data_IF_524246800895
#
_entry.id   IF_524246800895
#
_cell.length_a   1.000
_cell.length_b   1.000
_cell.length_c   1.000
_cell.angle_alpha   90.00
_cell.angle_beta   90.00
_cell.angle_gamma   90.00
#
_symmetry.space_group_name_H-M   'P 1'
#
loop_
_entity.id
_entity.type
_entity.pdbx_description
1 polymer ?
#
# COMPACT_ATOMS: atom_id res chain seq x y z
N UNK A 1 -4.20 -20.37 7.07
CA UNK A 1 -3.54 -20.04 5.59
C UNK A 1 -1.72 -19.79 6.36
N UNK A 2 -1.58 -19.57 7.26
CA UNK A 2 -0.19 -19.04 7.33
C UNK A 2 1.07 -20.71 7.06
N UNK A 3 0.69 -21.50 8.24
CA UNK A 3 1.64 -22.95 7.76
C UNK A 3 1.61 -23.50 6.55
N UNK A 4 0.20 -22.91 5.93
CA UNK A 4 -0.13 -23.95 4.35
C UNK A 4 1.14 -23.03 3.42
N UNK A 5 1.19 -22.02 3.12
CA UNK A 5 2.43 -21.00 2.89
C UNK A 5 3.42 -21.06 3.16
N UNK A 6 3.75 -21.47 4.55
CA UNK A 6 4.84 -21.82 5.09
C UNK A 6 5.78 -23.43 4.51
N UNK A 7 4.77 -24.18 4.88
CA UNK A 7 4.90 -24.92 4.52
C UNK A 7 5.12 -25.65 2.51
N UNK A 8 4.54 -24.79 2.02
CA UNK A 8 4.64 -24.61 0.39
C UNK A 8 5.81 -23.93 0.46
N UNK A 9 5.90 -23.23 0.61
CA UNK A 9 7.58 -22.29 0.67
C UNK A 9 8.91 -23.25 1.06
N UNK A 10 8.56 -24.21 1.83
CA UNK A 10 9.81 -24.78 2.19
C UNK A 10 9.64 -26.42 1.79
N UNK A 11 8.70 -26.50 0.71
CA UNK A 11 8.79 -27.61 -0.63
C UNK A 11 8.03 -28.97 -0.33
N UNK A 12 7.56 -28.70 1.21
CA UNK A 12 6.55 -30.14 1.97
C UNK A 12 5.14 -29.70 1.58
N UNK A 13 4.70 -28.95 0.89
CA UNK A 13 3.36 -28.64 0.29
C UNK A 13 3.47 -28.39 -1.16
N UNK A 14 2.98 -28.64 -2.15
CA UNK A 14 2.63 -28.12 -3.64
C UNK A 14 1.70 -26.41 -3.48
N UNK A 15 2.18 -25.72 -3.89
CA UNK A 15 1.45 -24.27 -3.79
C UNK A 15 0.26 -24.33 -3.98
N UNK A 16 -0.47 -24.95 -5.02
CA UNK A 16 -1.70 -25.07 -5.46
C UNK A 16 -2.84 -25.33 -4.19
N UNK A 17 -2.19 -25.59 -2.94
CA UNK A 17 -2.95 -26.39 -1.70
C UNK A 17 -3.21 -24.79 -1.45
N UNK A 18 -2.19 -24.17 -0.79
CA UNK A 18 -2.39 -23.03 0.17
C UNK A 18 -3.12 -21.87 -0.97
N UNK A 19 -2.74 -22.21 -2.41
CA UNK A 19 -3.31 -20.74 -3.20
C UNK A 19 -5.03 -21.64 -3.52
N UNK A 20 -5.53 -22.53 -3.44
CA UNK A 20 -6.84 -22.98 -3.51
C UNK A 20 -7.75 -22.58 -1.77
N UNK A 21 -7.14 -22.87 -0.48
CA UNK A 21 -7.04 -22.53 0.05
C UNK A 21 -7.57 -21.17 0.71
N UNK A 22 -6.94 -20.29 -0.16
CA UNK A 22 -7.10 -18.77 0.17
C UNK A 22 -8.84 -18.01 -1.05
N UNK A 23 -8.76 -19.20 -1.41
CA UNK A 23 -10.07 -18.61 -2.36
C UNK A 23 -11.75 -18.71 -2.06
N UNK A 24 -11.14 -19.24 -0.03
CA UNK A 24 -12.69 -19.03 0.44
C UNK A 24 -13.00 -17.57 1.00
N UNK A 25 -11.75 -16.95 1.01
CA UNK A 25 -11.98 -15.49 1.25
C UNK A 25 -12.55 -14.31 -0.11
N UNK A 26 -12.75 -14.84 -0.98
CA UNK A 26 -13.39 -14.60 -1.91
C UNK A 26 -14.77 -14.36 -1.53
N UNK A 27 -15.79 -14.91 -0.62
CA UNK A 27 -17.18 -15.08 -0.08
C UNK A 27 -17.66 -14.08 0.27
N UNK A 28 -16.45 -12.98 0.80
CA UNK A 28 -16.52 -11.39 1.53
C UNK A 28 -17.69 -12.08 3.20
N UNK A 29 -17.09 -13.65 3.17
CA UNK A 29 -17.75 -13.93 4.67
C UNK A 29 -16.57 -13.92 5.76
N UNK A 30 -15.31 -13.61 5.97
CA UNK A 30 -14.28 -13.57 6.52
C UNK A 30 -14.08 -12.24 7.18
N UNK A 31 -14.67 -11.24 8.36
CA UNK A 31 -14.80 -10.74 8.71
C UNK A 31 -14.04 -10.29 10.03
N UNK A 32 -12.83 -10.83 10.13
CA UNK A 32 -11.85 -10.82 11.10
C UNK A 32 -10.31 -10.56 9.87
N UNK A 33 -9.78 -9.82 10.67
CA UNK A 33 -8.55 -9.13 10.01
C UNK A 33 -7.36 -10.43 9.68
N UNK A 34 -7.05 -11.30 10.75
CA UNK A 34 -5.92 -12.11 11.08
C UNK A 34 -6.01 -12.73 9.60
N UNK A 35 -6.27 -13.77 9.35
CA UNK A 35 -6.74 -14.25 8.12
C UNK A 35 -6.14 -13.38 6.60
N UNK A 36 -6.90 -11.99 6.49
CA UNK A 36 -6.60 -11.16 5.35
C UNK A 36 -5.02 -10.51 5.86
N UNK A 37 -4.35 -10.61 6.69
CA UNK A 37 -3.02 -10.26 7.14
C UNK A 37 -2.37 -11.62 6.60
N UNK A 38 -2.71 -12.50 7.48
CA UNK A 38 -1.54 -13.60 6.37
C UNK A 38 -1.42 -13.58 5.47
N UNK A 39 -2.85 -13.75 4.63
CA UNK A 39 -2.73 -14.24 3.28
C UNK A 39 -2.34 -12.72 2.44
N UNK A 40 -2.33 -11.69 2.98
CA UNK A 40 -1.84 -10.12 2.00
C UNK A 40 -0.13 -10.64 2.85
N UNK A 41 0.56 -11.21 3.78
CA UNK A 41 1.59 -11.25 3.85
C UNK A 41 2.50 -11.83 2.76
N UNK A 42 1.99 -13.66 3.00
CA UNK A 42 2.39 -14.29 2.34
C UNK A 42 2.59 -13.85 0.57
N UNK A 43 0.87 -13.44 0.10
CA UNK A 43 0.92 -13.40 -1.62
C UNK A 43 1.53 -11.82 -1.80
N UNK A 44 2.05 -10.80 -1.02
CA UNK A 44 2.75 -10.17 -1.25
C UNK A 44 4.63 -10.44 -1.34
N UNK A 45 4.89 -11.91 -0.53
CA UNK A 45 6.09 -12.05 -0.79
C UNK A 45 6.38 -12.56 -1.81
N UNK A 46 5.11 -13.41 -2.28
CA UNK A 46 5.64 -14.46 -3.76
C UNK A 46 5.00 -13.34 -5.01
N UNK A 47 4.39 -11.75 -5.06
CA UNK A 47 4.58 -11.12 -5.05
C UNK A 47 6.08 -10.69 -6.30
N UNK A 48 6.76 -10.27 -4.92
CA UNK A 48 7.93 -10.13 -5.07
C UNK A 48 8.79 -11.32 -5.73
N UNK A 49 9.10 -12.33 -5.88
CA UNK A 49 9.39 -13.24 -6.55
C UNK A 49 8.69 -13.61 -7.49
N UNK A 50 7.85 -13.47 -7.87
CA UNK A 50 7.07 -13.23 -9.25
C UNK A 50 7.38 -12.05 -10.22
N UNK A 51 7.74 -11.24 -9.60
CA UNK A 51 7.97 -9.99 -10.41
C UNK A 51 9.02 -10.20 -11.61
N UNK A 52 8.38 -9.75 -12.79
CA UNK A 52 9.41 -9.81 -14.23
C UNK A 52 8.95 -11.49 -14.80
N UNK A 53 8.43 -12.05 -14.32
CA UNK A 53 8.50 -13.22 -14.61
C UNK A 53 7.26 -13.38 -15.67
N UNK A 54 6.99 -14.35 -16.67
CA UNK A 54 6.03 -14.72 -17.35
C UNK A 54 4.68 -14.84 -17.16
N UNK A 55 4.55 -15.51 -14.95
CA UNK A 55 3.50 -15.60 -14.82
C UNK A 55 2.90 -14.86 -13.71
N UNK A 56 3.75 -13.46 -13.44
CA UNK A 56 3.17 -13.07 -12.65
C UNK A 56 1.70 -11.87 -13.12
N UNK A 57 1.39 -11.63 -14.38
CA UNK A 57 -0.08 -11.24 -15.06
C UNK A 57 -0.69 -11.89 -14.75
N UNK A 58 -0.55 -13.37 -14.41
CA UNK A 58 -1.50 -14.36 -13.88
C UNK A 58 -1.71 -14.61 -12.93
N UNK A 59 -0.62 -14.13 -12.03
CA UNK A 59 -0.81 -14.62 -10.67
C UNK A 59 -1.67 -13.39 -10.03
N UNK A 60 -1.50 -12.02 -10.59
CA UNK A 60 -1.72 -10.36 -10.24
C UNK A 60 -3.40 -11.14 -10.36
N UNK A 61 -4.06 -11.20 -11.87
CA UNK A 61 -5.24 -11.40 -12.24
C UNK A 61 -6.33 -11.98 -10.98
N UNK A 62 -4.94 -13.39 -10.90
CA UNK A 62 -5.78 -14.69 -9.68
C UNK A 62 -6.11 -13.97 -8.18
N UNK A 63 -5.37 -13.14 -7.90
CA UNK A 63 -5.57 -12.37 -6.42
C UNK A 63 -6.54 -10.86 -6.26
N UNK A 64 -6.28 -10.59 -7.88
CA UNK A 64 -7.54 -9.45 -7.76
C UNK A 64 -8.99 -10.07 -7.72
N UNK A 65 -8.89 -11.30 -8.58
CA UNK A 65 -10.63 -11.67 -7.87
C UNK A 65 -10.89 -12.33 -6.76
N UNK A 66 -10.03 -12.45 -5.85
CA UNK A 66 -9.70 -12.31 -4.34
C UNK A 66 -10.08 -11.23 -3.57
N UNK A 67 -10.06 -10.08 -4.91
CA UNK A 67 -10.06 -8.84 -3.65
C UNK A 67 -11.15 -8.20 -4.47
N UNK A 68 -11.88 -8.28 -5.50
CA UNK A 68 -12.95 -8.03 -6.33
C UNK A 68 -13.88 -7.43 -5.52
N UNK A 69 -14.39 -9.10 -4.87
CA UNK A 69 -15.59 -8.73 -3.80
C UNK A 69 -15.48 -8.24 -2.67
N UNK A 70 -14.59 -7.70 -1.92
CA UNK A 70 -14.29 -7.11 -0.87
C UNK A 70 -13.70 -5.36 -0.96
N UNK A 71 -12.88 -5.22 -1.87
CA UNK A 71 -12.78 -3.94 -1.94
C UNK A 71 -13.78 -3.05 -2.42
N UNK A 72 -14.63 -2.51 -1.92
CA UNK A 72 -15.46 -1.78 -2.52
C UNK A 72 -15.47 -0.17 -1.61
N UNK A 73 -16.20 0.30 -2.27
CA UNK A 73 -16.29 2.12 -1.78
C UNK A 73 -16.10 1.92 -0.10
N UNK A 74 -17.15 1.35 0.54
CA UNK A 74 -17.53 1.43 1.98
C UNK A 74 -15.86 0.61 2.56
N UNK A 75 -14.87 0.33 2.26
CA UNK A 75 -13.42 0.04 2.76
C UNK A 75 -13.08 1.75 3.59
N UNK A 76 -12.93 2.43 2.14
CA UNK A 76 -12.53 3.74 2.45
C UNK A 76 -13.02 5.08 3.91
N UNK A 77 -14.64 4.07 4.24
CA UNK A 77 -15.55 5.12 4.50
C UNK A 77 -14.91 4.61 6.50
N UNK A 78 -14.36 5.18 7.09
CA UNK A 78 -14.67 4.89 9.05
C UNK A 78 -15.97 5.48 9.35
N UNK A 79 -16.36 4.98 10.21
CA UNK A 79 -17.31 5.89 10.90
C UNK A 79 -17.04 5.33 12.51
N UNK A 80 -17.39 6.98 13.05
CA UNK A 80 -16.52 7.34 14.26
C UNK A 80 -16.99 6.08 15.22
N UNK A 81 -18.29 5.31 15.39
CA UNK A 81 -18.37 4.23 16.18
C UNK A 81 -17.80 2.61 15.39
N UNK A 82 -17.16 3.31 14.28
CA UNK A 82 -16.45 1.83 14.09
C UNK A 82 -15.67 1.31 15.44
N UNK A 83 -15.87 -0.10 15.04
CA UNK A 83 -14.77 -0.92 15.96
C UNK A 83 -13.43 -0.83 16.07
N UNK A 84 -12.39 -0.88 16.29
CA UNK A 84 -10.99 -1.21 16.46
C UNK A 84 -10.96 -1.92 15.71
N UNK A 85 -11.08 -3.43 15.45
CA UNK A 85 -11.01 -4.13 14.56
C UNK A 85 -11.74 -4.07 13.24
N UNK A 86 -12.62 -3.72 12.91
CA UNK A 86 -13.49 -2.89 12.03
C UNK A 86 -12.28 -1.71 10.97
N UNK A 87 -11.91 -0.93 11.95
CA UNK A 87 -10.57 0.27 11.42
C UNK A 87 -9.57 -0.78 10.64
N UNK A 88 -8.89 -2.04 11.29
CA UNK A 88 -8.14 -2.80 11.46
C UNK A 88 -8.13 -3.27 10.07
N UNK A 89 -9.31 -3.88 10.03
CA UNK A 89 -9.58 -4.61 8.80
C UNK A 89 -9.70 -3.67 7.29
N UNK A 90 -10.11 -2.92 7.81
CA UNK A 90 -10.52 -1.97 6.56
C UNK A 90 -8.84 -1.44 6.10
N UNK A 91 -8.49 -0.88 6.88
CA UNK A 91 -6.82 -0.75 6.96
C UNK A 91 -6.13 -1.48 5.73
N UNK A 92 -6.23 -3.22 6.70
CA UNK A 92 -5.08 -3.95 6.00
C UNK A 92 -5.89 -4.22 4.65
N UNK A 93 -7.13 -4.35 4.13
CA UNK A 93 -7.56 -4.89 3.25
C UNK A 93 -7.23 -3.23 2.16
N UNK A 94 -7.56 -2.17 2.47
CA UNK A 94 -6.92 -0.87 1.67
C UNK A 94 -5.67 -1.24 0.99
N UNK A 95 -4.55 -1.86 2.18
CA UNK A 95 -3.12 -1.74 1.67
C UNK A 95 -3.12 -3.04 1.04
N UNK A 96 -3.51 -3.99 1.23
CA UNK A 96 -3.46 -5.17 0.44
C UNK A 96 -3.78 -4.67 -1.38
N UNK A 97 -4.83 -3.98 -1.46
CA UNK A 97 -5.35 -4.06 -2.15
C UNK A 97 -4.74 -2.56 -3.17
N UNK A 98 -4.23 -2.21 -2.99
CA UNK A 98 -3.15 -0.53 -3.46
C UNK A 98 -2.38 -1.26 -3.84
N UNK A 99 -1.68 -2.64 -3.07
CA UNK A 99 -0.31 -2.78 -2.63
C UNK A 99 -0.27 -3.85 -4.07
N UNK A 100 -1.32 -4.30 -4.16
CA UNK A 100 -1.67 -5.25 -5.72
C UNK A 100 -2.07 -4.50 -6.59
N UNK A 101 -2.08 -3.42 -6.66
CA UNK A 101 -2.45 -2.65 -8.07
C UNK A 101 -3.73 -2.72 -8.43
N UNK A 102 -5.05 -3.35 -7.61
CA UNK A 102 -6.33 -3.35 -7.90
C UNK A 102 -6.64 -1.82 -8.44
N UNK A 103 -7.05 -1.92 -9.94
CA UNK A 103 -7.54 -0.09 -10.65
C UNK A 103 -8.16 0.68 -9.73
N UNK A 104 -9.25 -0.24 -8.56
CA UNK A 104 -10.64 0.51 -8.49
C UNK A 104 -9.79 1.06 -7.01
N UNK A 105 -8.59 0.53 -6.32
CA UNK A 105 -8.29 0.88 -4.97
C UNK A 105 -7.33 2.00 -5.04
N UNK A 106 -6.56 1.94 -6.53
CA UNK A 106 -5.37 2.71 -7.07
C UNK A 106 -5.89 3.78 -7.51
N UNK A 107 -7.35 4.36 -8.19
CA UNK A 107 -8.31 4.91 -8.03
C UNK A 107 -8.38 5.93 -7.06
N UNK A 108 -9.02 5.59 -6.01
CA UNK A 108 -9.36 5.75 -4.99
C UNK A 108 -8.34 6.38 -3.91
N UNK A 109 -7.30 5.54 -4.24
CA UNK A 109 -5.94 6.31 -3.31
C UNK A 109 -5.31 7.73 -3.72
N UNK A 110 -5.51 7.77 -5.24
CA UNK A 110 -5.00 8.79 -5.79
C UNK A 110 -5.94 9.88 -5.74
N UNK A 111 -7.58 9.50 -5.92
CA UNK A 111 -8.13 11.22 -5.28
C UNK A 111 -8.30 11.15 -4.26
N UNK A 112 -8.07 10.54 -2.61
CA UNK A 112 -7.93 10.83 -1.94
C UNK A 112 -6.55 11.72 -1.71
N UNK A 113 -5.71 11.21 -2.09
CA UNK A 113 -4.24 12.33 -2.29
C UNK A 113 -4.29 13.56 -2.95
N UNK A 114 -5.26 13.46 -4.22
CA UNK A 114 -5.29 14.62 -4.35
C UNK A 114 -6.04 15.49 -4.27
N UNK A 115 -7.54 15.21 -3.08
CA UNK A 115 -8.34 16.28 -2.73
C UNK A 115 -7.38 16.80 -1.55
N UNK A 116 -6.48 16.24 -1.02
CA UNK A 116 -5.91 16.59 0.33
C UNK A 116 -4.40 17.49 -0.25
N UNK A 117 -3.74 17.10 -1.15
CA UNK A 117 -2.50 18.11 -1.68
C UNK A 117 -3.30 19.22 -2.16
N UNK A 118 -4.43 19.30 -2.67
CA UNK A 118 -4.99 20.69 -3.19
C UNK A 118 -5.77 21.13 -2.45
N UNK A 119 -6.02 21.00 -0.96
CA UNK A 119 -6.66 21.47 0.24
C UNK A 119 -8.27 21.58 0.54
N UNK A 120 -8.73 20.69 -0.79
CA UNK A 120 -10.27 20.05 -0.93
C UNK A 120 -10.66 19.51 0.52
N UNK A 121 -9.79 18.67 0.55
CA UNK A 121 -10.49 18.00 2.11
C UNK A 121 -9.05 18.11 3.34
N UNK A 122 -9.58 17.82 4.75
CA UNK A 122 -8.76 17.39 5.49
C UNK A 122 -7.99 16.56 5.44
N UNK A 123 -6.59 16.18 6.27
CA UNK A 123 -5.92 15.14 6.17
C UNK A 123 -6.17 13.89 6.08
N UNK A 124 -6.16 12.70 5.47
CA UNK A 124 -6.86 11.51 5.69
C UNK A 124 -6.66 10.76 7.27
N UNK A 125 -7.75 10.16 6.81
CA UNK A 125 -7.45 9.11 8.38
C UNK A 125 -6.54 8.70 8.83
N UNK A 126 -6.57 8.54 10.09
CA UNK A 126 -5.12 8.07 10.30
C UNK A 126 -4.48 6.49 9.78
N UNK A 127 -5.91 5.91 9.94
CA UNK A 127 -5.71 4.49 9.45
C UNK A 127 -5.26 4.28 8.00
N UNK A 128 -5.24 5.48 7.24
CA UNK A 128 -5.24 5.80 5.28
C UNK A 128 -4.26 5.98 4.60
N UNK A 129 -3.71 7.40 5.88
CA UNK A 129 -2.23 8.30 5.83
C UNK A 129 -1.25 7.43 5.16
N UNK A 130 -0.86 6.49 5.82
CA UNK A 130 0.50 6.06 5.51
C UNK A 130 0.03 5.37 3.74
N UNK A 131 -0.94 4.61 3.78
CA UNK A 131 -1.22 4.09 2.59
C UNK A 131 -1.23 5.32 1.27
N UNK A 132 -1.95 6.58 1.61
CA UNK A 132 -2.47 7.78 0.61
C UNK A 132 -1.38 8.21 -0.12
N UNK A 133 -0.18 8.12 1.65
CA UNK A 133 1.11 9.42 1.29
C UNK A 133 1.85 8.39 0.10
N UNK A 134 2.13 7.19 0.32
CA UNK A 134 3.13 6.23 -0.40
C UNK A 134 2.57 6.16 -1.50
N UNK A 135 1.21 5.54 -1.80
CA UNK A 135 0.52 5.07 -2.77
C UNK A 135 -0.31 6.15 -3.89
N UNK A 136 -0.90 7.53 -3.69
CA UNK A 136 -1.43 8.47 -3.96
C UNK A 136 -1.02 9.37 -4.54
N UNK A 137 0.50 9.60 -5.06
CA UNK A 137 0.98 10.58 -5.66
C UNK A 137 1.06 10.07 -7.46
N UNK A 138 0.71 9.19 -7.35
CA UNK A 138 0.93 8.33 -8.95
C UNK A 138 -0.25 9.37 -9.54
N UNK A 139 0.43 8.93 -11.42
CA UNK A 139 -0.70 9.26 -12.49
C UNK A 139 -0.03 10.71 -13.17
N UNK A 140 -0.97 11.32 -13.83
CA UNK A 140 -0.34 12.31 -14.69
C UNK A 140 -0.08 13.60 -13.96
N UNK A 141 -0.17 13.95 -12.42
CA UNK A 141 0.11 14.89 -12.05
C UNK A 141 1.38 14.66 -11.08
N UNK A 142 2.14 13.14 -11.54
CA UNK A 142 3.34 12.64 -9.80
C UNK A 142 4.18 13.73 -9.63
N UNK A 143 4.99 14.61 -10.76
CA UNK A 143 6.08 15.65 -10.52
C UNK A 143 5.57 16.45 -9.46
N UNK A 144 4.27 17.26 -10.08
CA UNK A 144 3.75 18.29 -9.10
C UNK A 144 3.62 17.71 -7.28
N UNK A 145 2.75 16.61 -7.74
CA UNK A 145 2.14 16.00 -6.05
C UNK A 145 3.51 16.00 -5.64
N UNK A 146 5.03 15.22 -5.78
CA UNK A 146 5.64 15.14 -5.39
C UNK A 146 6.69 16.38 -5.03
N UNK A 147 6.84 17.50 -5.59
CA UNK A 147 7.27 18.65 -5.14
C UNK A 147 6.55 19.59 -4.25
N UNK A 148 5.09 19.42 -4.21
CA UNK A 148 4.42 19.71 -3.09
C UNK A 148 4.78 18.95 -1.86
N UNK A 149 4.61 17.33 -2.18
CA UNK A 149 5.05 16.59 -0.91
C UNK A 149 6.21 17.12 -0.13
N UNK A 150 7.56 17.37 -1.22
CA UNK A 150 8.82 17.72 -0.85
C UNK A 150 8.75 19.44 -0.25
N UNK A 151 7.85 19.80 -0.28
CA UNK A 151 8.04 21.77 -0.07
C UNK A 151 7.23 21.06 2.02
N UNK A 152 6.15 20.02 1.70
CA UNK A 152 5.53 19.56 3.67
C UNK A 152 6.56 19.13 3.92
N UNK A 153 7.51 18.00 4.09
CA UNK A 153 8.88 17.38 4.42
C UNK A 153 9.87 18.29 4.42
N UNK A 154 9.99 19.70 4.06
CA UNK A 154 10.98 20.51 4.51
C UNK A 154 10.53 21.49 5.44
N UNK A 155 9.39 21.55 5.58
CA UNK A 155 8.82 22.12 6.72
C UNK A 155 7.97 21.81 7.69
N UNK A 156 8.09 20.47 7.47
CA UNK A 156 7.73 19.71 9.29
C UNK A 156 8.41 19.67 9.76
N UNK A 157 8.11 19.40 11.13
CA UNK A 157 8.76 19.97 12.72
C UNK A 157 9.03 18.24 13.17
N UNK A 158 7.48 17.96 13.34
CA UNK A 158 7.59 16.52 14.13
C UNK A 158 8.02 15.20 13.15
N UNK A 159 9.66 14.79 14.16
CA UNK A 159 10.04 13.47 13.95
C UNK A 159 9.49 12.27 12.36
N UNK A 160 8.17 12.23 13.88
CA UNK A 160 7.73 10.75 13.04
C UNK A 160 6.80 11.32 11.60
N UNK A 161 6.16 12.15 11.21
CA UNK A 161 5.70 12.83 10.43
C UNK A 161 6.64 12.96 8.87
N UNK A 162 7.78 13.99 9.77
CA UNK A 162 9.26 13.35 8.33
C UNK A 162 9.36 12.66 7.69
N UNK A 163 9.62 11.36 8.71
CA UNK A 163 10.07 9.93 8.49
C UNK A 163 8.57 9.67 7.47
N UNK A 164 7.55 9.81 7.52
CA UNK A 164 6.74 9.16 6.78
C UNK A 164 6.56 10.33 5.70
N UNK A 165 6.73 11.28 4.98
CA UNK A 165 6.99 11.86 4.64
C UNK A 165 8.05 11.77 3.35
N UNK A 166 9.12 10.89 4.19
CA UNK A 166 10.45 10.80 3.71
C UNK A 166 10.34 9.31 2.78
N UNK A 167 9.01 8.50 3.41
CA UNK A 167 9.10 6.89 2.98
C UNK A 167 8.06 7.26 1.86
N UNK A 168 6.73 8.35 2.31
CA UNK A 168 6.26 8.38 1.03
C UNK A 168 7.15 9.15 -0.79
N UNK A 169 7.48 9.60 0.06
CA UNK A 169 9.00 10.21 -1.47
C UNK A 169 9.92 9.41 -2.09
N UNK A 170 9.96 8.47 -1.26
CA UNK A 170 10.70 7.52 -1.77
C UNK A 170 10.10 6.31 -2.69
N UNK A 171 9.01 6.42 -2.38
CA UNK A 171 8.14 5.22 -2.77
C UNK A 171 7.34 5.42 -4.78
N UNK A 172 7.95 6.66 -5.06
CA UNK A 172 7.52 6.80 -6.52
C UNK A 172 8.26 6.00 -7.56
N UNK A 173 7.93 5.69 -8.62
CA UNK A 173 8.48 4.71 -9.91
C UNK A 173 8.75 5.44 -10.34
N UNK A 174 8.96 6.84 -10.79
CA UNK A 174 9.76 7.87 -11.92
C UNK A 174 10.98 7.75 -11.55
N UNK A 175 11.44 7.09 -12.15
CA UNK A 175 13.53 7.16 -12.54
C UNK A 175 14.42 8.31 -12.56
N UNK A 176 13.54 9.34 -12.92
CA UNK A 176 14.24 11.10 -13.29
C UNK A 176 14.02 11.41 -11.51
N UNK A 177 12.85 11.23 -10.83
CA UNK A 177 12.29 11.77 -9.43
C UNK A 177 13.18 11.14 -8.52
N UNK A 178 13.15 9.71 -8.88
CA UNK A 178 14.16 8.99 -7.64
C UNK A 178 16.19 9.35 -7.60
N UNK A 179 16.19 9.49 -8.63
CA UNK A 179 17.15 10.18 -9.17
C UNK A 179 17.55 11.53 -8.40
N UNK A 180 16.90 12.43 -8.93
CA UNK A 180 16.65 14.04 -7.88
C UNK A 180 16.71 13.98 -6.78
N UNK A 181 15.80 12.82 -6.25
CA UNK A 181 15.83 12.93 -5.16
C UNK A 181 17.25 12.15 -3.91
N UNK A 182 17.76 11.32 -4.55
CA UNK A 182 18.97 10.37 -4.50
C UNK A 182 20.05 11.77 -4.20
N UNK A 183 20.24 12.62 -5.19
CA UNK A 183 20.87 13.66 -4.91
C UNK A 183 20.24 14.54 -4.11
N UNK A 184 19.54 14.83 -3.72
CA UNK A 184 19.07 15.77 -2.83
C UNK A 184 19.45 15.21 -1.45
N UNK A 185 19.77 13.93 -1.06
CA UNK A 185 19.56 13.14 0.17
C UNK A 185 20.85 13.53 0.44
N UNK A 186 21.75 13.93 -0.51
CA UNK A 186 24.09 14.14 -0.36
C UNK A 186 23.87 14.89 0.56
N UNK A 187 22.78 15.55 0.67
CA UNK A 187 22.92 17.23 1.22
C UNK A 187 21.77 17.11 2.60
N UNK A 188 23.59 17.40 3.94
CA UNK A 188 23.30 16.87 5.19
C UNK A 188 22.16 18.27 5.86
N UNK A 189 22.16 19.09 4.68
CA UNK A 189 21.18 20.33 5.06
C UNK A 189 19.56 20.02 4.91
N UNK A 190 19.34 18.89 4.10
CA UNK A 190 17.94 18.47 3.66
C UNK A 190 17.71 17.46 4.45
N UNK A 191 18.84 16.31 4.39
CA UNK A 191 18.31 15.13 5.11
C UNK A 191 19.54 14.52 6.14
N UNK A 192 19.50 14.72 7.78
CA UNK A 192 20.30 14.11 8.83
C UNK A 192 20.48 12.40 8.60
N UNK A 193 21.75 12.50 8.64
CA UNK A 193 22.81 11.36 8.69
C UNK A 193 21.99 10.07 9.31
N UNK A 194 21.02 10.36 10.51
CA UNK A 194 20.48 9.43 10.83
C UNK A 194 18.87 9.10 9.99
N UNK A 195 18.78 9.53 8.91
CA UNK A 195 17.84 9.08 8.32
C UNK A 195 17.97 8.57 7.28
N UNK A 196 19.56 8.10 6.58
CA UNK A 196 19.48 7.65 6.02
C UNK A 196 20.15 5.94 5.62
N UNK A 197 19.74 5.88 6.74
CA UNK A 197 20.06 3.81 7.54
C UNK A 197 19.10 3.49 7.97
#
# INVERSE_FOLDING_TARGET
>A
IDDAFNLASAGYLEYIVPLQLINYLKSNKETHFLPWSACSSHILRLRKILYGTPVYEKFKKYVHRILESVVSDSIWEIKENSSMLEKILKSTLANFAVRMEVPAAKKKVNELFSNWISGKSDVPSVDFKAIVYTYGMGGDQLESNWNQMWSLYLKEQDPQQKIRLMEALSSVTDPQIIKNYLELSKIEDYIRTTGLF
#
